data_IF_135039525489
#
_entry.id   IF_135039525489
#
_cell.length_a   1.000
_cell.length_b   1.000
_cell.length_c   1.000
_cell.angle_alpha   90.00
_cell.angle_beta   90.00
_cell.angle_gamma   90.00
#
_symmetry.space_group_name_H-M   'P 1'
#
loop_
_entity.id
_entity.type
_entity.pdbx_description
1 polymer ?
#
# COMPACT_ATOMS: atom_id res chain seq x y z
N UNK A 1 3.09 8.55 -17.00
CA UNK A 1 2.38 7.75 -18.05
C UNK A 1 3.47 7.54 -18.95
N UNK A 2 3.98 8.43 -19.99
CA UNK A 2 5.29 8.38 -20.73
C UNK A 2 6.54 7.58 -20.10
N UNK A 3 6.95 7.49 -19.37
CA UNK A 3 7.83 6.95 -18.83
C UNK A 3 7.34 5.15 -18.40
N UNK A 4 6.52 5.21 -17.94
CA UNK A 4 5.88 3.46 -17.96
C UNK A 4 5.51 2.83 -18.97
N UNK A 5 4.89 3.83 -19.79
CA UNK A 5 4.56 3.63 -21.29
C UNK A 5 5.91 3.26 -22.32
N UNK A 6 6.62 3.58 -21.96
CA UNK A 6 8.19 3.72 -22.89
C UNK A 6 8.88 2.50 -22.40
N UNK A 7 8.52 2.23 -21.14
CA UNK A 7 9.10 0.60 -20.61
C UNK A 7 8.01 -0.64 -20.34
N UNK A 8 6.89 -0.44 -21.11
CA UNK A 8 6.22 -1.06 -21.64
C UNK A 8 5.97 -1.74 -22.80
N UNK A 9 6.74 -0.57 -23.83
CA UNK A 9 7.35 -0.52 -25.07
C UNK A 9 8.30 -1.53 -25.12
N UNK A 10 9.71 -1.17 -24.40
CA UNK A 10 10.30 -1.62 -23.42
C UNK A 10 11.09 -1.79 -25.20
N UNK A 11 11.31 -0.89 -26.09
CA UNK A 11 12.24 -0.49 -27.35
C UNK A 11 12.71 1.32 -27.68
N UNK A 12 13.87 1.22 -27.76
CA UNK A 12 14.09 2.58 -28.77
C UNK A 12 13.10 3.33 -29.70
N UNK A 13 12.67 1.98 -30.45
CA UNK A 13 12.33 2.03 -31.82
C UNK A 13 11.29 1.21 -32.37
N UNK A 14 10.51 1.15 -31.82
CA UNK A 14 9.17 -0.15 -31.92
C UNK A 14 8.75 0.14 -33.29
N UNK A 15 7.93 -0.85 -33.94
CA UNK A 15 7.26 -0.82 -34.74
C UNK A 15 5.94 -0.19 -34.79
N UNK A 16 5.16 0.38 -35.24
CA UNK A 16 3.77 0.65 -35.22
C UNK A 16 2.52 -0.31 -34.68
N UNK A 17 2.56 -1.37 -35.07
CA UNK A 17 2.42 -2.08 -34.65
C UNK A 17 2.44 -2.70 -33.18
N UNK A 18 3.87 -2.86 -32.78
CA UNK A 18 4.40 -3.19 -31.31
C UNK A 18 3.77 -1.72 -30.36
N UNK A 19 3.53 -0.67 -31.11
CA UNK A 19 2.90 0.46 -29.89
C UNK A 19 1.33 0.38 -29.85
N UNK A 20 0.74 -0.01 -31.08
CA UNK A 20 -0.70 -0.10 -31.06
C UNK A 20 -1.10 -1.47 -29.94
N UNK A 21 -0.13 -2.45 -30.11
CA UNK A 21 -0.52 -3.57 -29.17
C UNK A 21 -0.42 -3.19 -27.99
N UNK A 22 0.29 -2.48 -27.25
CA UNK A 22 0.58 -1.96 -26.03
C UNK A 22 -0.36 -0.96 -25.81
N UNK A 23 -1.02 -0.18 -26.43
CA UNK A 23 -1.78 0.70 -25.99
C UNK A 23 -3.40 0.42 -26.35
N UNK A 24 -3.71 -1.29 -26.68
CA UNK A 24 -4.96 -2.05 -26.85
C UNK A 24 -4.81 -2.55 -25.48
N UNK A 25 -3.70 -3.01 -24.83
CA UNK A 25 -3.20 -3.73 -23.65
C UNK A 25 -3.78 -2.81 -22.55
N UNK A 26 -2.87 -1.51 -22.23
CA UNK A 26 -3.02 -1.17 -21.19
C UNK A 26 -4.81 -0.19 -21.10
N UNK A 27 -5.26 -0.20 -22.65
CA UNK A 27 -6.34 0.70 -22.38
C UNK A 27 -7.61 -0.54 -21.67
N UNK A 28 -6.99 -2.43 -22.35
CA UNK A 28 -8.22 -3.19 -21.35
C UNK A 28 -7.76 -3.35 -19.71
N UNK A 29 -6.76 -3.10 -19.34
CA UNK A 29 -6.40 -2.76 -18.08
C UNK A 29 -7.26 -1.86 -17.25
N UNK A 30 -7.23 -0.92 -17.98
CA UNK A 30 -8.16 0.19 -18.06
C UNK A 30 -9.36 0.14 -17.42
N UNK A 31 -10.04 -0.76 -18.30
CA UNK A 31 -11.31 -1.49 -18.65
C UNK A 31 -11.69 -2.16 -17.38
N UNK A 32 -10.73 -3.20 -16.96
CA UNK A 32 -10.40 -4.46 -15.93
C UNK A 32 -10.61 -3.15 -14.47
N UNK A 33 -9.84 -2.33 -14.53
CA UNK A 33 -10.25 -1.43 -13.22
C UNK A 33 -10.87 -0.59 -13.12
N UNK A 34 -11.92 -0.04 -13.85
CA UNK A 34 -13.00 0.77 -14.30
C UNK A 34 -14.03 0.19 -13.40
N UNK A 35 -14.30 -1.38 -14.13
CA UNK A 35 -15.10 -2.32 -14.00
C UNK A 35 -15.29 -3.21 -12.16
N UNK A 36 -13.59 -2.96 -11.94
CA UNK A 36 -13.30 -3.00 -10.32
C UNK A 36 -14.28 -1.84 -9.61
N UNK A 37 -14.38 -0.91 -10.12
CA UNK A 37 -14.09 0.09 -8.95
C UNK A 37 -16.08 0.76 -9.20
N UNK A 38 -16.77 -0.35 -10.43
CA UNK A 38 -18.18 0.05 -10.68
C UNK A 38 -18.70 -0.96 -9.47
N UNK A 39 -18.27 -2.03 -9.66
CA UNK A 39 -18.35 -3.16 -8.73
C UNK A 39 -17.87 -3.38 -6.75
N UNK A 40 -17.64 -1.66 -6.80
CA UNK A 40 -17.11 -1.79 -5.69
C UNK A 40 -15.93 -2.30 -4.85
N UNK A 41 -14.77 -2.93 -5.79
CA UNK A 41 -14.00 -3.91 -5.15
C UNK A 41 -13.05 -2.44 -5.16
N UNK A 42 -12.28 -2.67 -4.07
CA UNK A 42 -10.53 -1.95 -4.06
C UNK A 42 -9.56 -1.94 -5.49
N UNK A 43 -9.46 -1.01 -5.88
CA UNK A 43 -8.64 -0.93 -7.16
C UNK A 43 -7.35 -0.81 -7.29
N UNK A 44 -6.86 -0.18 -6.09
CA UNK A 44 -5.45 -0.19 -5.65
C UNK A 44 -4.70 -1.27 -4.73
N UNK A 45 -4.18 -2.21 -5.47
CA UNK A 45 -3.27 -2.95 -4.83
C UNK A 45 -1.98 -2.46 -3.62
N UNK A 46 -2.22 -2.32 -2.50
CA UNK A 46 -1.41 -1.79 -1.69
C UNK A 46 0.01 -2.63 -1.66
N UNK A 47 1.09 -1.69 -1.77
CA UNK A 47 2.11 -1.92 -1.36
C UNK A 47 2.37 -3.03 -0.23
N UNK A 48 3.06 -4.30 -0.21
CA UNK A 48 3.03 -5.07 0.59
C UNK A 48 3.76 -4.44 2.26
N UNK A 49 4.70 -3.11 1.75
CA UNK A 49 4.78 -2.43 3.55
C UNK A 49 3.87 -1.56 3.72
N UNK A 50 2.34 -0.94 3.56
CA UNK A 50 1.41 -0.91 3.61
C UNK A 50 0.42 -1.46 4.39
N UNK A 51 0.29 -2.86 3.51
CA UNK A 51 -0.25 -4.38 4.03
C UNK A 51 0.28 -4.44 5.69
N UNK A 52 1.80 -4.61 5.65
CA UNK A 52 2.27 -5.20 6.57
C UNK A 52 2.21 -4.06 8.19
N UNK A 53 2.28 -2.55 7.19
CA UNK A 53 1.85 -1.53 8.57
C UNK A 53 0.73 -1.70 9.14
N UNK A 54 -0.65 -1.59 8.23
CA UNK A 54 -2.25 -1.98 8.81
C UNK A 54 -2.22 -3.02 9.63
N UNK A 55 -1.61 -4.12 9.10
CA UNK A 55 -1.85 -5.55 10.06
C UNK A 55 -0.97 -5.24 11.35
N UNK A 56 0.35 -4.67 11.25
CA UNK A 56 0.98 -4.30 12.47
C UNK A 56 -0.17 -3.49 13.44
N UNK A 57 -0.55 -2.24 12.91
CA UNK A 57 -1.57 -1.14 13.57
C UNK A 57 -2.87 -2.26 14.19
N UNK A 58 -3.63 -3.15 13.55
CA UNK A 58 -4.64 -3.49 13.89
C UNK A 58 -4.04 -4.77 14.75
N UNK A 59 -3.03 -5.16 14.97
CA UNK A 59 -2.64 -6.07 16.07
C UNK A 59 -2.82 -5.26 17.12
N UNK A 60 -2.30 -4.15 17.12
CA UNK A 60 -1.81 -2.97 18.56
C UNK A 60 -2.86 -2.72 19.09
N UNK A 61 -3.63 -2.21 18.45
CA UNK A 61 -5.05 -2.15 18.69
C UNK A 61 -6.08 -2.83 19.20
N UNK A 62 -6.18 -3.94 18.52
CA UNK A 62 -6.54 -5.16 19.54
C UNK A 62 -6.31 -5.66 20.83
N UNK A 63 -4.70 -5.65 20.54
CA UNK A 63 -4.33 -5.83 21.86
C UNK A 63 -4.48 -4.76 23.09
N UNK A 64 -4.66 -3.74 22.96
CA UNK A 64 -5.09 -2.37 23.10
C UNK A 64 -6.49 -2.45 24.15
N UNK A 65 -7.39 -2.88 22.83
CA UNK A 65 -9.29 -2.82 22.99
C UNK A 65 -9.13 -4.10 24.12
N UNK A 66 -8.65 -5.47 23.85
CA UNK A 66 -8.17 -6.04 24.99
C UNK A 66 -7.68 -6.06 26.46
N UNK A 67 -7.01 -5.02 26.67
CA UNK A 67 -6.48 -4.65 27.76
C UNK A 67 -5.02 -5.21 28.15
N UNK A 68 -4.38 -5.99 26.68
CA UNK A 68 -3.07 -6.45 27.22
C UNK A 68 -2.02 -5.94 27.18
N UNK A 69 -2.26 -3.99 26.47
CA UNK A 69 -1.12 -2.90 26.71
C UNK A 69 -2.10 -1.97 27.00
N UNK A 70 -1.53 -1.19 28.17
CA UNK A 70 -1.49 0.14 28.61
C UNK A 70 -1.55 1.37 27.43
N UNK A 71 -2.54 2.47 27.63
CA UNK A 71 -2.64 3.21 27.03
C UNK A 71 -0.87 3.62 26.51
N UNK A 72 -0.07 3.74 27.14
CA UNK A 72 0.83 4.49 27.11
C UNK A 72 1.59 3.36 26.20
N UNK A 73 1.80 2.32 26.29
CA UNK A 73 2.38 1.07 25.91
C UNK A 73 2.09 1.33 23.92
N UNK A 74 0.90 1.41 24.08
CA UNK A 74 -0.10 1.51 22.46
C UNK A 74 0.27 2.47 21.89
N UNK A 75 0.64 3.87 22.38
CA UNK A 75 1.30 5.24 21.87
C UNK A 75 2.87 5.12 21.28
N UNK A 76 3.95 4.29 22.41
CA UNK A 76 4.81 4.13 22.11
C UNK A 76 5.26 3.01 20.79
N UNK A 77 4.09 2.40 21.03
CA UNK A 77 3.89 1.15 19.67
C UNK A 77 3.57 1.74 18.25
N UNK A 78 3.18 2.84 18.59
CA UNK A 78 2.34 3.19 17.07
C UNK A 78 3.31 4.52 16.78
N UNK A 79 4.21 4.97 17.62
CA UNK A 79 4.98 5.97 17.31
C UNK A 79 6.22 6.22 17.03
N UNK A 80 6.11 6.56 15.56
CA UNK A 80 7.48 6.64 14.73
C UNK A 80 8.54 7.58 14.80
N UNK A 81 9.66 6.84 15.48
CA UNK A 81 10.48 7.89 15.92
C UNK A 81 10.37 8.81 17.16
N UNK A 82 9.33 8.27 17.99
CA UNK A 82 9.28 8.93 19.13
C UNK A 82 10.50 8.38 20.69
N UNK A 83 11.29 9.52 20.73
CA UNK A 83 11.92 9.16 21.67
C UNK A 83 11.41 8.21 23.12
N UNK A 84 11.74 6.85 23.26
CA UNK A 84 11.08 6.43 24.46
C UNK A 84 11.12 7.18 26.20
N UNK A 85 10.73 7.44 26.36
CA UNK A 85 10.43 8.02 27.67
C UNK A 85 10.59 7.02 28.79
N UNK A 86 11.93 7.13 29.45
CA UNK A 86 12.50 6.25 30.50
C UNK A 86 10.85 6.34 31.58
N UNK A 87 9.73 5.60 31.55
CA UNK A 87 9.27 5.36 32.75
C UNK A 87 10.22 5.16 34.03
N UNK A 88 10.53 5.74 35.27
CA UNK A 88 11.17 5.34 36.04
C UNK A 88 10.17 4.40 37.15
N UNK A 89 11.46 3.14 37.24
CA UNK A 89 10.91 1.98 38.47
C UNK A 89 10.35 2.87 39.54
N UNK A 90 9.67 3.35 40.27
CA UNK A 90 9.44 3.75 41.53
C UNK A 90 9.21 2.04 42.28
N UNK A 91 10.36 2.24 43.21
CA UNK A 91 10.65 0.90 44.23
C UNK A 91 9.06 1.31 45.22
#
# INVERSE_FOLDING_TARGET
WHSAFNKAVGKSHPRLYQFIDTLKNQQLEFEIVARQVDNGESTVSLRRKYIQLNEKIKKLTDMFDSGSKSRIEYLDSIGYNVAKCKTGSTN
#
